data_IF_401649459444
#
_entry.id   IF_401649459444
#
_cell.length_a   1.000
_cell.length_b   1.000
_cell.length_c   1.000
_cell.angle_alpha   90.00
_cell.angle_beta   90.00
_cell.angle_gamma   90.00
#
_symmetry.space_group_name_H-M   'P 1'
#
loop_
_entity.id
_entity.type
_entity.pdbx_description
1 polymer ?
#
# COMPACT_ATOMS: atom_id res chain seq x y z
N UNK A 1 16.57 -47.73 32.31
CA UNK A 1 15.54 -48.35 31.03
C UNK A 1 16.07 -46.64 30.09
N UNK A 2 16.54 -47.22 28.66
CA UNK A 2 16.74 -46.27 27.84
C UNK A 2 15.77 -45.55 27.08
N UNK A 3 15.80 -44.49 27.37
CA UNK A 3 15.33 -43.08 25.76
C UNK A 3 16.21 -42.47 25.19
N UNK A 4 17.10 -42.73 24.52
CA UNK A 4 17.48 -42.17 23.50
C UNK A 4 16.58 -41.58 22.69
N UNK A 5 16.71 -40.18 21.57
CA UNK A 5 16.15 -39.76 20.36
C UNK A 5 16.35 -38.56 20.25
N UNK A 6 17.31 -38.07 19.48
CA UNK A 6 16.84 -36.72 18.60
C UNK A 6 17.06 -35.68 18.68
N UNK A 7 18.62 -35.10 19.06
CA UNK A 7 19.04 -34.06 18.24
C UNK A 7 18.49 -33.95 16.40
N UNK A 8 17.79 -33.41 16.32
CA UNK A 8 17.34 -33.37 15.01
C UNK A 8 15.98 -31.83 14.71
N UNK A 9 17.18 -31.06 14.05
CA UNK A 9 16.41 -30.02 13.41
C UNK A 9 15.43 -29.46 13.52
N UNK A 10 14.78 -28.08 13.97
CA UNK A 10 14.58 -27.46 12.96
C UNK A 10 15.27 -25.87 13.66
N UNK A 11 16.29 -25.80 13.24
CA UNK A 11 16.42 -23.81 12.99
C UNK A 11 15.66 -23.60 11.54
N UNK A 12 14.37 -23.89 11.29
CA UNK A 12 14.14 -23.11 10.22
C UNK A 12 14.07 -21.92 10.69
N UNK A 13 15.27 -21.05 10.43
CA UNK A 13 14.88 -19.44 9.32
C UNK A 13 13.73 -18.92 9.69
N UNK A 14 13.77 -17.97 10.57
CA UNK A 14 13.26 -16.72 10.39
C UNK A 14 13.42 -15.87 9.27
N UNK A 15 13.49 -16.46 7.93
CA UNK A 15 13.52 -15.73 7.06
C UNK A 15 12.66 -14.68 6.91
N UNK A 16 12.41 -13.38 7.49
CA UNK A 16 11.87 -12.67 6.84
C UNK A 16 11.14 -12.40 5.57
N UNK A 17 9.56 -13.05 6.18
CA UNK A 17 8.74 -12.08 5.26
C UNK A 17 8.07 -11.35 6.65
N UNK A 18 7.86 -10.08 6.77
CA UNK A 18 6.93 -9.13 7.39
C UNK A 18 5.55 -10.23 6.87
N UNK A 19 5.51 -11.13 8.34
CA UNK A 19 4.11 -11.98 8.00
C UNK A 19 2.76 -10.76 7.60
N UNK A 20 2.59 -12.25 6.16
CA UNK A 20 1.80 -10.83 5.43
C UNK A 20 0.17 -10.53 5.78
N UNK A 21 -0.04 -11.36 6.95
CA UNK A 21 -1.49 -10.89 8.16
C UNK A 21 -0.71 -10.22 8.85
N UNK A 22 0.18 -9.89 9.65
CA UNK A 22 0.42 -9.01 10.27
C UNK A 22 0.91 -7.87 9.72
N UNK A 23 0.74 -7.46 8.81
CA UNK A 23 1.01 -5.89 8.26
C UNK A 23 -0.81 -5.89 7.90
N UNK A 24 -1.52 -6.33 7.70
CA UNK A 24 -3.00 -5.94 6.99
C UNK A 24 -3.72 -5.68 8.74
N UNK A 25 -3.54 -6.71 9.53
CA UNK A 25 -3.80 -6.25 10.99
C UNK A 25 -2.84 -5.44 11.70
N UNK A 26 -2.04 -4.83 11.00
CA UNK A 26 -1.48 -3.29 11.91
C UNK A 26 -2.12 -2.34 10.99
N UNK A 27 -2.44 -2.51 9.36
CA UNK A 27 -2.91 -1.49 9.34
C UNK A 27 -4.90 -1.39 9.60
N UNK A 28 -5.02 -2.44 10.02
CA UNK A 28 -6.77 -2.50 10.39
C UNK A 28 -6.87 -1.89 12.07
N UNK A 29 -5.95 -2.82 12.84
CA UNK A 29 -5.78 -1.77 14.17
C UNK A 29 -5.35 -0.18 14.12
N UNK A 30 -4.58 -0.40 13.16
CA UNK A 30 -4.41 1.41 13.44
C UNK A 30 -5.35 2.29 12.76
N UNK A 31 -6.30 1.97 11.76
CA UNK A 31 -7.71 2.71 11.47
C UNK A 31 -8.83 2.60 12.74
N UNK A 32 -8.77 1.53 13.34
CA UNK A 32 -9.67 1.50 14.36
C UNK A 32 -9.52 2.30 15.47
N UNK A 33 -7.85 2.23 15.60
CA UNK A 33 -7.49 3.55 16.80
C UNK A 33 -7.63 5.15 16.27
N UNK A 34 -7.80 5.30 15.16
CA UNK A 34 -7.80 5.95 14.49
C UNK A 34 -9.24 6.65 14.38
N UNK A 35 -10.18 5.84 14.54
CA UNK A 35 -12.17 5.77 14.62
C UNK A 35 -11.95 5.93 16.31
N UNK A 36 -11.32 5.22 16.97
CA UNK A 36 -11.74 5.74 18.47
C UNK A 36 -11.37 7.13 18.78
N UNK A 37 -10.33 7.91 18.42
CA UNK A 37 -9.87 9.30 18.46
C UNK A 37 -10.97 10.22 17.82
N UNK A 38 -11.63 10.06 16.79
CA UNK A 38 -12.86 10.86 16.63
C UNK A 38 -12.43 11.24 15.44
N UNK A 39 -13.76 12.60 14.97
CA UNK A 39 -13.70 12.82 13.48
C UNK A 39 -12.69 13.98 13.69
N UNK A 40 -11.68 14.09 13.03
CA UNK A 40 -10.98 15.51 12.88
C UNK A 40 -9.78 14.91 11.81
N UNK A 41 -9.41 16.54 10.90
CA UNK A 41 -8.67 16.61 10.08
C UNK A 41 -7.40 15.99 10.28
N UNK A 42 -6.97 15.76 11.56
CA UNK A 42 -5.91 15.51 12.02
C UNK A 42 -5.60 13.63 11.60
N UNK A 43 -6.70 12.99 12.03
CA UNK A 43 -7.03 11.90 12.01
C UNK A 43 -7.55 11.10 10.65
N UNK A 44 -8.12 12.15 9.79
CA UNK A 44 -8.56 11.81 8.41
C UNK A 44 -6.94 11.88 7.18
N UNK A 45 -6.10 12.97 7.52
CA UNK A 45 -4.89 12.56 6.94
C UNK A 45 -4.01 11.45 7.78
N UNK A 46 -4.36 10.93 8.67
CA UNK A 46 -3.51 10.19 9.33
C UNK A 46 -4.08 8.94 8.56
N UNK A 47 -5.52 8.41 8.44
CA UNK A 47 -5.89 7.71 7.67
C UNK A 47 -6.14 7.54 6.27
N UNK A 48 -5.83 8.61 5.61
CA UNK A 48 -5.14 8.75 4.27
C UNK A 48 -3.33 7.95 4.51
N UNK A 49 -2.85 8.27 5.34
CA UNK A 49 -1.49 8.07 5.20
C UNK A 49 -1.18 6.10 5.22
N UNK A 50 -2.61 5.50 6.28
CA UNK A 50 -2.34 4.33 6.34
C UNK A 50 -2.77 3.39 5.42
N UNK A 51 -3.81 4.25 4.65
CA UNK A 51 -4.52 3.56 3.33
C UNK A 51 -3.63 3.38 2.22
N UNK A 52 -2.92 4.83 2.10
CA UNK A 52 -2.06 4.67 1.25
C UNK A 52 -0.14 3.66 1.34
N UNK A 53 -0.14 3.11 2.92
CA UNK A 53 0.68 2.51 2.97
C UNK A 53 -0.12 0.67 2.68
N UNK A 54 -1.32 0.88 3.11
CA UNK A 54 -1.85 -0.74 2.59
C UNK A 54 -2.00 -0.86 0.98
N UNK A 55 -2.27 0.69 0.02
CA UNK A 55 -2.19 0.05 -1.43
C UNK A 55 -1.12 -0.62 -1.99
N UNK A 56 0.28 0.10 -1.33
CA UNK A 56 2.00 -0.03 -1.63
C UNK A 56 2.11 -1.93 -0.79
N UNK A 57 1.80 -2.10 0.00
CA UNK A 57 1.95 -3.31 0.48
C UNK A 57 0.79 -4.72 -0.17
N UNK A 58 -0.45 -4.63 -0.46
CA UNK A 58 -0.87 -4.93 -1.60
C UNK A 58 -0.63 -5.44 -2.78
N UNK A 59 0.16 -3.93 -3.28
CA UNK A 59 0.97 -4.28 -4.31
C UNK A 59 2.06 -4.79 -4.52
N UNK A 60 2.67 -5.46 -3.87
CA UNK A 60 4.15 -5.98 -3.47
C UNK A 60 3.51 -6.96 -3.15
N UNK A 61 2.53 -7.82 -2.56
CA UNK A 61 2.17 -9.17 -2.08
C UNK A 61 1.23 -9.85 -2.81
N UNK A 62 0.46 -9.45 -3.75
CA UNK A 62 -0.21 -9.70 -5.07
C UNK A 62 -1.44 -11.47 -4.29
N UNK A 63 -2.16 -10.97 -3.28
CA UNK A 63 -2.92 -11.65 -2.37
C UNK A 63 -3.53 -12.15 -3.81
N UNK A 64 -4.82 -13.36 -3.06
CA UNK A 64 -6.45 -13.08 -4.03
C UNK A 64 -6.76 -12.07 -3.83
N UNK A 65 -7.80 -11.49 -4.03
CA UNK A 65 -8.32 -10.37 -4.95
C UNK A 65 -7.65 -9.32 -4.40
N UNK A 66 -6.35 -8.67 -4.37
CA UNK A 66 -5.78 -7.66 -4.55
C UNK A 66 -6.05 -6.75 -5.01
N UNK A 67 -6.55 -6.56 -6.12
CA UNK A 67 -6.76 -5.50 -7.16
C UNK A 67 -8.10 -4.64 -6.26
N UNK A 68 -9.23 -5.48 -6.42
CA UNK A 68 -10.28 -4.21 -5.52
C UNK A 68 -9.96 -3.97 -4.28
N UNK A 69 -9.37 -4.73 -2.90
CA UNK A 69 -8.57 -4.03 -2.05
C UNK A 69 -7.53 -2.79 -2.53
N UNK A 70 -6.74 -3.42 -3.30
CA UNK A 70 -5.68 -2.12 -3.81
C UNK A 70 -6.39 -1.01 -4.00
N UNK A 71 -7.91 -0.61 -5.49
CA UNK A 71 -8.84 0.23 -5.39
C UNK A 71 -9.41 0.69 -4.49
N UNK A 72 -9.81 0.20 -3.96
CA UNK A 72 -10.83 0.80 -2.18
C UNK A 72 -9.93 1.39 -1.38
N UNK A 73 -8.81 0.95 -1.07
CA UNK A 73 -7.91 1.73 -0.18
C UNK A 73 -7.09 3.12 -1.01
N UNK A 74 -6.58 2.94 -2.44
CA UNK A 74 -6.43 4.14 -3.18
C UNK A 74 -7.56 5.20 -3.01
N UNK A 75 -8.89 4.88 -3.57
CA UNK A 75 -9.41 5.44 -3.17
C UNK A 75 -10.22 6.20 -1.81
N UNK A 76 -9.82 5.55 -0.78
CA UNK A 76 -10.16 5.98 0.72
C UNK A 76 -8.90 7.34 0.79
N UNK A 77 -7.58 6.62 0.51
CA UNK A 77 -6.70 7.88 0.59
C UNK A 77 -6.81 9.08 -0.20
N UNK A 78 -7.57 8.89 -1.31
CA UNK A 78 -7.62 9.91 -1.95
C UNK A 78 -8.53 11.00 -1.37
N UNK A 79 -9.79 10.25 -0.94
CA UNK A 79 -11.22 11.16 -0.37
C UNK A 79 -10.78 11.64 0.76
N UNK A 80 -9.91 10.79 1.28
CA UNK A 80 -9.21 11.89 3.17
C UNK A 80 -8.27 12.65 2.39
N UNK A 81 -7.35 12.39 1.61
CA UNK A 81 -6.30 13.69 1.13
C UNK A 81 -6.35 13.62 -0.35
N UNK A 82 -6.88 14.41 -0.90
CA UNK A 82 -7.32 14.15 -2.35
C UNK A 82 -5.67 14.84 -3.00
N UNK A 83 -4.89 15.37 -2.11
CA UNK A 83 -3.14 15.76 -2.40
C UNK A 83 -1.99 14.74 -2.13
N UNK A 84 -2.85 13.76 -2.24
CA UNK A 84 -1.61 12.48 -1.42
C UNK A 84 -1.11 12.15 -2.67
N UNK A 85 0.54 12.78 -2.84
CA UNK A 85 1.17 12.60 -4.07
C UNK A 85 1.21 10.47 -4.28
N UNK A 86 1.38 10.09 -3.36
CA UNK A 86 1.73 8.64 -3.46
C UNK A 86 0.25 7.82 -3.74
N UNK A 87 -0.73 8.20 -3.40
CA UNK A 87 -1.93 7.64 -3.44
C UNK A 87 -2.49 8.02 -5.58
N UNK A 88 -2.36 9.44 -5.47
CA UNK A 88 -1.93 9.32 -6.84
C UNK A 88 -1.34 8.78 -7.94
N UNK A 89 -0.18 8.85 -7.42
CA UNK A 89 1.09 8.25 -8.53
C UNK A 89 0.28 6.24 -8.13
N UNK A 90 -0.29 5.89 -7.35
CA UNK A 90 -0.49 4.22 -7.76
C UNK A 90 -1.83 4.18 -8.28
N UNK A 91 -2.86 5.68 -8.33
CA UNK A 91 -3.80 6.16 -9.37
C UNK A 91 -2.98 5.80 -11.07
N UNK A 92 -2.41 6.24 -11.26
CA UNK A 92 -1.43 6.33 -12.95
C UNK A 92 -1.14 5.18 -12.92
N UNK A 93 -0.28 4.72 -11.91
CA UNK A 93 0.03 2.99 -12.28
C UNK A 93 -1.20 2.42 -12.54
N UNK A 94 -2.44 2.41 -11.94
CA UNK A 94 -3.52 1.41 -11.89
C UNK A 94 -4.34 2.01 -13.37
N UNK A 95 -4.12 3.05 -13.92
CA UNK A 95 -4.66 3.36 -15.44
C UNK A 95 -4.02 2.86 -16.42
N UNK A 96 -2.79 2.77 -16.11
CA UNK A 96 -1.70 2.67 -16.99
C UNK A 96 -1.89 1.06 -17.44
N UNK A 97 -1.67 0.46 -16.31
CA UNK A 97 -1.81 -1.18 -15.84
C UNK A 97 -3.09 -1.91 -17.05
N UNK A 98 -4.10 -0.95 -16.39
CA UNK A 98 -5.01 -1.13 -17.20
C UNK A 98 -5.44 -0.78 -18.82
N UNK A 99 -4.48 -0.22 -19.16
CA UNK A 99 -4.45 0.47 -20.75
C UNK A 99 -4.62 1.60 -21.11
N UNK A 100 -5.56 2.26 -19.70
CA UNK A 100 -5.87 3.75 -20.03
C UNK A 100 -4.78 4.48 -19.78
N UNK A 101 -4.19 4.87 -20.95
CA UNK A 101 -2.94 5.42 -20.97
C UNK A 101 -3.00 6.82 -20.97
N UNK A 102 -3.83 7.32 -21.57
CA UNK A 102 -4.17 8.83 -21.42
C UNK A 102 -4.96 9.35 -20.03
N UNK A 103 -5.67 8.69 -19.80
CA UNK A 103 -5.85 9.26 -18.17
C UNK A 103 -5.09 9.09 -17.25
N UNK A 104 -3.98 8.29 -17.32
CA UNK A 104 -3.16 7.89 -16.08
C UNK A 104 -1.92 9.28 -16.32
N UNK A 105 -2.03 9.95 -17.11
CA UNK A 105 -0.59 10.75 -17.29
C UNK A 105 -0.99 11.79 -16.22
N UNK A 106 -2.55 12.47 -16.12
CA UNK A 106 -2.54 13.53 -15.12
C UNK A 106 -2.21 13.21 -13.58
N UNK A 107 -2.52 11.75 -13.16
CA UNK A 107 -2.65 11.78 -11.59
C UNK A 107 -1.17 11.49 -11.16
N UNK A 108 0.03 11.22 -12.41
CA UNK A 108 1.46 11.10 -12.36
C UNK A 108 1.98 12.17 -12.45
N UNK A 109 1.48 13.28 -13.29
CA UNK A 109 1.94 14.23 -13.72
C UNK A 109 1.53 15.45 -12.01
N UNK A 110 -0.14 15.39 -11.62
CA UNK A 110 0.03 15.89 -10.31
C UNK A 110 0.70 15.51 -8.88
N UNK A 111 1.35 14.08 -8.97
CA UNK A 111 1.37 13.26 -8.58
C UNK A 111 3.59 13.90 -8.10
N UNK A 112 3.94 14.06 -9.39
CA UNK A 112 5.16 14.82 -9.07
C UNK A 112 4.99 16.41 -8.70
N UNK A 113 3.68 17.16 -9.27
CA UNK A 113 3.72 18.63 -8.60
C UNK A 113 3.86 18.13 -7.26
N UNK A 114 3.14 17.75 -6.81
CA UNK A 114 3.07 17.64 -4.87
C UNK A 114 4.34 16.88 -4.47
N UNK A 115 4.94 16.11 -4.91
CA UNK A 115 6.10 15.49 -4.66
C UNK A 115 7.40 15.19 -5.92
N UNK A 116 7.77 16.37 -6.02
CA UNK A 116 9.08 16.37 -7.53
C UNK A 116 10.07 15.42 -7.26
N UNK A 117 10.57 15.13 -6.21
CA UNK A 117 11.57 14.39 -6.03
C UNK A 117 10.83 12.53 -5.84
N UNK A 118 9.58 12.25 -6.19
CA UNK A 118 8.99 10.94 -6.28
C UNK A 118 9.42 10.48 -7.48
N UNK A 119 10.23 9.55 -7.08
CA UNK A 119 10.69 8.70 -8.34
C UNK A 119 9.79 7.80 -9.10
N UNK A 120 9.06 7.21 -8.27
CA UNK A 120 8.00 6.26 -8.40
C UNK A 120 7.50 6.59 -9.97
N UNK A 121 6.76 8.15 -9.76
CA UNK A 121 5.75 8.93 -11.04
C UNK A 121 7.01 9.03 -11.93
N UNK A 122 7.71 9.25 -12.35
CA UNK A 122 8.88 9.08 -13.00
C UNK A 122 8.99 7.94 -14.09
N UNK A 123 8.94 6.79 -13.26
CA UNK A 123 9.36 5.40 -13.66
C UNK A 123 7.94 5.15 -14.35
N UNK A 124 6.85 5.44 -13.69
CA UNK A 124 5.45 5.16 -14.13
C UNK A 124 5.15 6.20 -15.85
N UNK A 125 5.32 7.85 -15.58
CA UNK A 125 5.73 8.06 -17.21
C UNK A 125 6.14 7.58 -18.30
N UNK A 126 7.40 7.50 -17.84
CA UNK A 126 8.20 6.62 -18.67
C UNK A 126 8.17 5.43 -19.09
N UNK A 127 7.05 5.05 -18.28
CA UNK A 127 6.18 2.98 -18.98
C UNK A 127 5.48 3.63 -20.08
N UNK A 128 4.94 4.96 -19.84
CA UNK A 128 3.27 5.16 -20.37
C UNK A 128 3.37 5.86 -22.16
N UNK A 129 4.76 6.64 -22.16
CA UNK A 129 5.81 7.28 -23.58
C UNK A 129 6.47 5.77 -24.12
#
# INVERSE_FOLDING_TARGET
>A
AFLTASLGFTVMRAKRGVRRTRAEDLFKQALSTLEEDGPSRGVDLAKSFVHRNHCICLARNKTQGWEENLVWHRQESLRLMPTNANALCIAGMAMSQAGNTWDAEQPLLKSLFLDPDFKLAYVQLGILY
#
